data_IF_440094682118
#
_entry.id   IF_440094682118
#
_cell.length_a   1.000
_cell.length_b   1.000
_cell.length_c   1.000
_cell.angle_alpha   90.00
_cell.angle_beta   90.00
_cell.angle_gamma   90.00
#
_symmetry.space_group_name_H-M   'P 1'
#
loop_
_entity.id
_entity.type
_entity.pdbx_description
1 polymer ?
#
# COMPACT_ATOMS: atom_id res chain seq x y z
N UNK A 1 -1.06 -7.59 8.53
CA UNK A 1 -0.40 -6.87 8.27
C UNK A 1 -0.34 -5.50 8.29
N UNK A 2 0.32 -4.77 8.99
CA UNK A 2 0.04 -3.03 8.85
C UNK A 2 0.17 -1.82 8.13
N UNK A 3 -1.20 -1.43 7.46
CA UNK A 3 -1.17 -0.45 6.34
C UNK A 3 -1.79 0.74 6.39
N UNK A 4 -0.99 1.51 6.34
CA UNK A 4 -1.09 3.54 6.81
C UNK A 4 -1.73 3.87 5.21
N UNK A 5 -2.66 4.34 5.63
CA UNK A 5 -3.04 5.20 3.90
C UNK A 5 -2.83 6.94 4.51
N UNK A 6 -2.28 7.22 3.65
CA UNK A 6 -1.66 8.85 3.76
C UNK A 6 -2.96 9.78 3.01
N UNK A 7 -3.23 10.62 3.83
CA UNK A 7 -3.96 11.55 2.67
C UNK A 7 -5.44 11.80 1.93
N UNK A 8 -6.29 10.55 3.31
CA UNK A 8 -6.52 10.94 4.69
C UNK A 8 -6.13 9.80 5.05
N UNK A 9 -5.24 10.54 6.25
CA UNK A 9 -4.71 9.62 7.50
C UNK A 9 -6.02 8.18 8.06
N UNK A 10 -5.21 6.89 7.79
CA UNK A 10 -6.30 5.57 7.99
C UNK A 10 -5.32 5.16 8.05
N UNK A 11 -5.38 3.84 9.63
CA UNK A 11 -4.29 3.10 9.64
C UNK A 11 -5.49 1.95 9.58
N UNK A 12 -5.48 0.21 9.36
CA UNK A 12 -5.97 -0.67 9.00
C UNK A 12 -4.87 -1.81 9.46
N UNK A 13 -5.51 -2.90 10.19
CA UNK A 13 -4.78 -3.61 10.02
C UNK A 13 -5.31 -5.68 8.99
N UNK A 14 -4.64 -5.61 8.34
CA UNK A 14 -5.10 -6.46 6.96
C UNK A 14 -4.63 -7.54 7.43
N UNK A 15 -4.90 -9.28 7.64
CA UNK A 15 -4.36 -10.39 7.68
C UNK A 15 -3.90 -11.28 6.19
N UNK A 16 -2.63 -11.67 6.38
CA UNK A 16 -2.28 -12.56 5.69
C UNK A 16 -1.73 -12.04 3.99
N UNK A 17 -0.24 -13.05 3.62
CA UNK A 17 0.25 -12.46 2.75
C UNK A 17 -0.66 -12.58 1.43
N UNK A 18 -0.43 -10.95 0.88
CA UNK A 18 -0.32 -10.91 -0.70
C UNK A 18 0.08 -10.12 -1.54
N UNK A 19 -0.49 -10.10 -2.37
CA UNK A 19 0.58 -9.17 -3.83
C UNK A 19 0.37 -7.92 -3.68
N UNK A 20 1.01 -6.65 -3.64
CA UNK A 20 0.41 -5.44 -3.69
C UNK A 20 -0.77 -5.02 -4.56
N UNK A 21 -1.16 -5.66 -5.81
CA UNK A 21 -2.10 -5.21 -6.61
C UNK A 21 -3.45 -5.91 -6.00
N UNK A 22 -2.89 -7.05 -4.90
CA UNK A 22 -4.47 -7.59 -4.69
C UNK A 22 -4.58 -6.81 -3.07
N UNK A 23 -3.75 -6.40 -2.09
CA UNK A 23 -4.11 -4.81 -1.41
C UNK A 23 -4.98 -3.78 -1.87
N UNK A 24 -4.36 -3.47 -3.41
CA UNK A 24 -4.88 -1.84 -3.50
C UNK A 24 -6.01 -2.18 -4.51
N UNK A 25 -6.53 -3.51 -4.64
CA UNK A 25 -7.77 -3.60 -5.04
C UNK A 25 -8.65 -3.97 -3.98
N UNK A 26 -8.59 -4.58 -3.18
CA UNK A 26 -9.36 -4.76 -1.78
C UNK A 26 -9.40 -3.26 -1.11
N UNK A 27 -9.00 -2.52 -1.32
CA UNK A 27 -8.76 -0.76 -1.03
C UNK A 27 -9.75 -0.10 -1.66
N UNK A 28 -9.72 -0.36 -3.18
CA UNK A 28 -9.76 0.25 -4.50
C UNK A 28 -9.45 1.09 -4.57
N UNK A 29 -8.02 1.51 -4.48
CA UNK A 29 -7.07 2.30 -4.97
C UNK A 29 -6.21 1.61 -6.18
N UNK A 30 -6.23 2.70 -7.44
CA UNK A 30 -5.13 2.65 -8.19
C UNK A 30 -3.59 2.48 -7.63
N UNK A 31 -3.03 1.38 -8.54
CA UNK A 31 -1.52 1.87 -8.47
C UNK A 31 -0.82 2.49 -9.25
N UNK A 32 -1.52 3.62 -10.54
CA UNK A 32 -1.31 4.39 -11.26
C UNK A 32 -1.22 5.67 -10.45
N UNK A 33 -2.17 6.23 -9.43
CA UNK A 33 -2.19 7.19 -8.59
C UNK A 33 -1.74 6.68 -7.15
N UNK A 34 -1.29 5.74 -6.63
CA UNK A 34 -0.46 5.46 -5.27
C UNK A 34 0.64 4.70 -5.45
N UNK A 35 1.69 5.09 -4.16
CA UNK A 35 2.88 4.13 -4.35
C UNK A 35 2.94 3.52 -2.99
N UNK A 36 3.42 2.12 -2.99
CA UNK A 36 3.12 1.27 -1.78
C UNK A 36 4.43 1.12 -1.46
N UNK A 37 4.80 1.46 -0.11
CA UNK A 37 6.00 1.72 0.44
C UNK A 37 6.00 0.06 1.55
N UNK A 38 7.10 -0.78 1.38
CA UNK A 38 7.29 -2.02 2.62
C UNK A 38 8.12 -1.67 3.11
N UNK A 39 8.44 -1.10 5.10
CA UNK A 39 9.28 -1.52 5.40
C UNK A 39 10.01 -0.22 5.90
N UNK A 40 9.50 0.76 4.82
CA UNK A 40 10.08 2.39 4.21
C UNK A 40 11.05 2.22 3.19
N UNK A 41 10.68 0.91 2.22
CA UNK A 41 11.20 0.62 1.13
C UNK A 41 10.05 0.92 -0.47
N UNK A 42 10.29 1.40 -1.37
CA UNK A 42 9.55 1.58 -2.16
C UNK A 42 9.04 -0.19 -3.17
N UNK A 43 8.20 -0.37 -2.97
CA UNK A 43 7.71 -1.33 -4.40
C UNK A 43 6.93 -1.80 -5.08
N UNK A 44 7.38 -2.46 -6.18
CA UNK A 44 6.87 -2.84 -7.14
C UNK A 44 5.84 -3.60 -7.38
N UNK A 45 4.30 -3.31 -8.21
CA UNK A 45 3.22 -3.44 -8.00
C UNK A 45 2.96 -4.90 -8.18
N UNK A 46 3.60 -5.78 -8.11
CA UNK A 46 3.64 -6.99 -7.97
C UNK A 46 4.23 -7.91 -7.28
N UNK A 47 5.39 -6.50 -6.28
CA UNK A 47 5.68 -7.14 -4.75
C UNK A 47 4.87 -7.80 -4.09
N UNK A 48 5.36 -8.76 -3.25
CA UNK A 48 4.65 -9.52 -2.04
C UNK A 48 5.40 -9.21 -1.13
N UNK A 49 3.88 -8.66 -0.18
CA UNK A 49 4.14 -8.33 1.11
C UNK A 49 3.53 -9.84 2.30
N UNK A 50 4.28 -9.61 3.15
CA UNK A 50 4.02 -10.27 4.37
C UNK A 50 3.24 -9.79 5.40
N UNK A 51 2.91 -10.75 6.67
CA UNK A 51 1.89 -10.20 7.37
C UNK A 51 2.15 -9.34 8.86
N UNK A 52 3.91 -9.68 8.37
CA UNK A 52 4.62 -8.80 9.84
C UNK A 52 5.00 -7.00 8.98
N UNK A 53 4.47 -7.35 7.59
CA UNK A 53 5.17 -5.99 7.25
C UNK A 53 4.44 -4.75 7.57
N UNK A 54 4.95 -3.48 7.82
CA UNK A 54 4.29 -2.24 7.87
C UNK A 54 4.22 -1.41 6.25
N UNK A 55 3.17 -1.46 6.07
CA UNK A 55 2.49 -0.84 4.76
C UNK A 55 2.23 0.52 4.42
N UNK A 56 2.51 1.52 3.84
CA UNK A 56 2.36 3.20 3.53
C UNK A 56 1.95 3.13 2.18
N UNK A 57 1.04 3.20 1.92
CA UNK A 57 0.31 3.82 0.70
C UNK A 57 -0.13 5.38 0.70
N UNK A 58 0.64 6.03 -0.65
CA UNK A 58 0.37 7.48 -0.75
C UNK A 58 -0.17 7.70 -1.71
N UNK A 59 -1.25 8.72 -2.13
CA UNK A 59 -1.06 9.42 -3.58
C UNK A 59 0.45 9.71 -3.84
N UNK A 60 -0.04 9.66 -5.01
CA UNK A 60 0.75 10.64 -6.37
C UNK A 60 0.18 11.72 -6.74
N UNK A 61 0.46 13.11 -6.04
CA UNK A 61 0.20 14.14 -6.27
C UNK A 61 0.87 14.67 -7.65
N UNK A 62 0.69 14.85 -8.42
CA UNK A 62 0.90 15.31 -9.87
C UNK A 62 1.23 16.75 -9.19
N UNK A 63 2.65 17.51 -9.37
CA UNK A 63 2.33 18.70 -8.90
C UNK A 63 1.95 19.44 -10.32
N UNK A 64 1.48 19.55 -10.95
CA UNK A 64 0.73 20.88 -11.65
C UNK A 64 0.77 22.34 -11.35
#
# INVERSE_FOLDING_TARGET
MRVLLRNPRREITIDGRRRVHALLTELGLSREAHLVIRNGELVPGDGELSDDDEIEIRPVISGG
#
